data_IF_868758384283
#
_entry.id   IF_868758384283
#
_cell.length_a   1.000
_cell.length_b   1.000
_cell.length_c   1.000
_cell.angle_alpha   90.00
_cell.angle_beta   90.00
_cell.angle_gamma   90.00
#
_symmetry.space_group_name_H-M   'P 1'
#
loop_
_entity.id
_entity.type
_entity.pdbx_description
1 polymer ?
#
# COMPACT_ATOMS: atom_id res chain seq x y z
N UNK A 1 -2.75 -8.83 -4.12
CA UNK A 1 -3.41 -8.27 -2.92
C UNK A 1 -1.65 -7.94 -2.05
N UNK A 2 -1.06 -8.81 -2.96
CA UNK A 2 0.47 -9.22 -2.09
C UNK A 2 1.46 -8.19 -2.15
N UNK A 3 1.35 -7.41 -3.07
CA UNK A 3 2.38 -6.05 -3.40
C UNK A 3 2.58 -5.07 -2.63
N UNK A 4 1.06 -4.82 -1.87
CA UNK A 4 1.28 -3.81 -0.93
C UNK A 4 1.58 -4.43 0.42
N UNK A 5 1.36 -5.63 0.81
CA UNK A 5 1.13 -6.57 1.99
C UNK A 5 2.49 -6.30 2.39
N UNK A 6 3.47 -6.94 0.78
CA UNK A 6 4.89 -7.10 1.00
C UNK A 6 5.47 -5.45 1.25
N UNK A 7 4.95 -4.44 0.67
CA UNK A 7 5.71 -3.11 0.80
C UNK A 7 6.19 -2.66 2.42
N UNK A 8 4.58 -2.84 3.38
CA UNK A 8 4.17 -2.36 4.16
C UNK A 8 4.77 -3.69 5.32
N UNK A 9 5.08 -4.73 4.88
CA UNK A 9 5.15 -6.19 5.93
C UNK A 9 3.84 -6.62 6.57
N UNK A 10 2.87 -5.86 6.39
CA UNK A 10 1.56 -6.08 7.01
C UNK A 10 0.33 -6.96 6.20
N UNK A 11 -0.45 -7.95 6.91
CA UNK A 11 -1.62 -8.23 6.58
C UNK A 11 -2.72 -6.80 6.44
N UNK A 12 -3.02 -6.98 5.57
CA UNK A 12 -4.27 -5.57 5.01
C UNK A 12 -5.97 -6.53 4.84
N UNK A 13 -5.79 -8.00 4.97
CA UNK A 13 -7.08 -8.46 4.51
C UNK A 13 -8.04 -8.33 5.59
N UNK A 14 -7.30 -7.45 6.78
CA UNK A 14 -8.47 -7.00 7.63
C UNK A 14 -9.16 -5.87 7.73
N UNK A 15 -8.57 -5.00 7.20
CA UNK A 15 -8.95 -3.61 6.50
C UNK A 15 -10.64 -3.66 5.31
N UNK A 16 -11.40 -2.92 6.07
CA UNK A 16 -13.14 -3.42 5.18
C UNK A 16 -13.59 -2.14 4.31
N UNK A 17 -14.00 -2.18 3.17
CA UNK A 17 -14.14 -1.73 2.31
C UNK A 17 -14.41 0.20 3.31
N UNK A 18 -14.07 1.11 2.63
CA UNK A 18 -14.52 2.34 2.80
C UNK A 18 -13.57 2.57 4.41
N UNK A 19 -12.46 1.84 5.03
CA UNK A 19 -11.68 1.99 5.93
C UNK A 19 -10.64 1.99 5.55
N UNK A 20 -9.68 2.68 6.92
CA UNK A 20 -8.25 3.20 6.39
C UNK A 20 -7.67 3.21 8.02
N UNK A 21 -6.10 2.73 7.68
CA UNK A 21 -5.19 2.34 9.03
C UNK A 21 -3.68 3.40 8.49
N UNK A 22 -3.08 3.32 9.57
CA UNK A 22 -1.77 3.77 9.84
C UNK A 22 -1.36 2.77 9.51
N UNK A 23 -0.12 3.08 8.66
CA UNK A 23 0.56 1.57 8.46
C UNK A 23 2.62 2.61 7.82
N UNK A 24 3.24 1.54 7.41
CA UNK A 24 4.84 2.14 7.34
C UNK A 24 5.38 1.44 5.91
N UNK A 25 5.69 2.23 5.22
CA UNK A 25 6.82 1.56 3.79
C UNK A 25 8.13 2.34 4.27
N UNK A 26 9.23 1.25 3.99
CA UNK A 26 10.61 1.82 3.97
C UNK A 26 10.52 2.75 5.49
N UNK A 27 10.40 2.94 6.17
CA UNK A 27 10.61 3.58 7.67
C UNK A 27 9.09 4.77 7.65
N UNK A 28 8.45 4.91 6.28
CA UNK A 28 8.01 6.50 6.20
C UNK A 28 6.47 6.05 6.47
N UNK A 29 5.68 7.11 7.48
CA UNK A 29 4.09 6.73 7.76
C UNK A 29 3.51 6.94 6.61
N UNK A 30 2.34 6.23 6.33
CA UNK A 30 1.94 6.48 5.08
C UNK A 30 -0.06 5.79 5.87
N UNK A 31 -0.66 6.31 5.35
CA UNK A 31 -2.10 5.44 5.51
C UNK A 31 -2.58 4.91 4.66
N UNK A 32 -3.02 3.66 4.82
CA UNK A 32 -3.73 2.44 3.63
C UNK A 32 -5.35 2.33 3.90
N UNK A 33 -5.83 2.99 2.52
CA UNK A 33 -7.59 2.88 2.31
C UNK A 33 -7.36 1.82 1.40
N UNK A 34 -8.27 1.29 2.12
CA UNK A 34 -9.36 -0.11 1.00
C UNK A 34 -10.35 0.56 0.48
N UNK A 35 -10.30 1.43 -0.60
CA UNK A 35 -11.11 1.31 -1.92
C UNK A 35 -10.29 1.19 -2.99
N UNK A 36 -10.93 1.18 -4.52
CA UNK A 36 -11.59 1.03 -5.15
C UNK A 36 -12.42 1.39 -6.15
N UNK A 37 -12.48 1.71 -7.66
CA UNK A 37 -13.21 2.27 -8.12
C UNK A 37 -13.30 1.58 -9.69
N UNK A 38 -12.93 0.28 -9.71
CA UNK A 38 -12.70 -0.72 -10.36
C UNK A 38 -13.38 -2.03 -9.90
N UNK A 39 -14.39 -2.14 -8.98
CA UNK A 39 -15.04 -3.21 -8.46
C UNK A 39 -14.06 -4.68 -8.30
N UNK A 40 -12.69 -3.98 -8.26
CA UNK A 40 -12.04 -5.13 -7.54
C UNK A 40 -11.24 -4.82 -6.17
N UNK A 41 -10.92 -5.40 -5.44
CA UNK A 41 -10.12 -4.93 -4.84
C UNK A 41 -8.84 -4.66 -4.51
N UNK A 42 -8.64 -3.33 -3.96
CA UNK A 42 -7.72 -2.47 -4.19
C UNK A 42 -7.44 -1.21 -2.58
N UNK A 43 -6.20 -0.84 -2.66
CA UNK A 43 -5.79 -0.01 -1.69
C UNK A 43 -5.06 1.33 -2.79
N UNK A 44 -6.01 2.95 -1.21
CA UNK A 44 -4.91 3.57 -1.33
C UNK A 44 -3.68 3.96 -0.75
N UNK A 45 -2.83 4.28 -1.33
CA UNK A 45 -1.69 4.71 -0.12
C UNK A 45 -1.49 6.45 -0.20
N UNK A 46 -1.74 6.30 1.11
CA UNK A 46 -1.64 8.26 1.36
C UNK A 46 -0.55 8.50 2.13
N UNK A 47 0.40 9.46 1.64
CA UNK A 47 1.94 9.74 2.22
C UNK A 47 1.84 11.45 2.22
N UNK A 48 3.19 11.80 2.63
CA UNK A 48 3.69 12.94 2.77
C UNK A 48 3.94 13.57 1.71
N UNK A 49 4.01 14.64 0.34
CA UNK A 49 4.48 14.24 -0.70
C UNK A 49 5.98 14.57 -1.02
N UNK A 50 6.65 15.14 -0.02
CA UNK A 50 7.78 14.97 0.12
C UNK A 50 8.60 13.52 -0.18
N UNK A 51 7.75 12.44 0.35
CA UNK A 51 8.43 11.26 0.53
C UNK A 51 7.17 10.42 -0.59
N UNK A 52 6.77 11.10 -1.58
CA UNK A 52 5.89 9.90 -2.18
C UNK A 52 6.02 9.31 -3.39
N UNK A 53 7.22 10.20 -4.06
CA UNK A 53 8.08 9.18 -5.02
C UNK A 53 9.04 8.11 -4.59
N UNK A 54 9.57 7.91 -3.07
CA UNK A 54 10.33 6.92 -2.43
C UNK A 54 9.33 5.96 -2.13
N UNK A 55 7.69 6.14 -1.57
CA UNK A 55 7.30 5.38 -1.25
C UNK A 55 6.55 4.51 -2.19
N UNK A 56 6.53 5.50 -3.49
CA UNK A 56 6.04 4.89 -4.68
C UNK A 56 7.41 3.71 -5.28
N UNK A 57 8.50 3.74 -5.74
CA UNK A 57 9.90 3.06 -5.81
C UNK A 57 9.43 1.92 -4.86
N UNK A 58 9.24 2.22 -3.56
CA UNK A 58 8.94 0.67 -2.69
C UNK A 58 8.20 -0.20 -3.03
N UNK A 59 6.95 0.42 -3.29
CA UNK A 59 5.85 -0.61 -3.70
C UNK A 59 6.20 -1.15 -5.09
N UNK A 60 6.62 -0.40 -5.99
CA UNK A 60 7.01 -1.12 -7.20
C UNK A 60 8.19 -2.02 -7.35
N UNK A 61 9.27 -1.81 -6.06
CA UNK A 61 10.44 -3.07 -6.19
C UNK A 61 9.49 -4.14 -5.49
N UNK A 62 8.62 -3.86 -4.37
CA UNK A 62 7.58 -5.17 -4.20
C UNK A 62 7.00 -6.07 -5.01
N UNK A 63 6.24 -5.32 -6.14
CA UNK A 63 5.98 -5.94 -7.01
C UNK A 63 6.52 -6.74 -8.04
N UNK A 64 8.26 -6.58 -8.21
CA UNK A 64 8.65 -6.95 -9.00
C UNK A 64 9.22 -8.02 -8.72
N UNK A 65 9.13 -8.70 -7.26
CA UNK A 65 8.90 -9.97 -6.70
C UNK A 65 8.17 -10.97 -7.11
N UNK A 66 6.63 -10.07 -7.11
CA UNK A 66 5.89 -11.23 -7.03
C UNK A 66 5.81 -11.84 -9.24
N UNK A 67 6.78 -11.41 -9.87
CA UNK A 67 6.46 -11.51 -11.27
C UNK A 67 7.90 -12.23 -11.55
N UNK A 68 8.79 -12.46 -10.37
CA UNK A 68 10.07 -13.56 -10.29
C UNK A 68 9.71 -14.94 -10.00
#
# INVERSE_FOLDING_TARGET
MEVLETATAECLHDLRFGRHRMSCIDTMDDRVCRVGMAGTLAYEVHCHSKVARPVYDAICKGRRSFWD
#
